data_IF_298722544821
#
_entry.id   IF_298722544821
#
_cell.length_a   1.000
_cell.length_b   1.000
_cell.length_c   1.000
_cell.angle_alpha   90.00
_cell.angle_beta   90.00
_cell.angle_gamma   90.00
#
_symmetry.space_group_name_H-M   'P 1'
#
loop_
_entity.id
_entity.type
_entity.pdbx_description
1 polymer ?
#
# COMPACT_ATOMS: atom_id res chain seq x y z
N UNK A 1 -9.24 -12.14 -6.00
CA UNK A 1 -7.53 -11.68 -5.52
C UNK A 1 -7.77 -11.69 -3.92
N UNK A 2 -7.24 -11.82 -3.21
CA UNK A 2 -6.52 -11.86 -1.59
C UNK A 2 -7.05 -9.58 -1.46
N UNK A 3 -6.81 -9.19 -2.36
CA UNK A 3 -6.52 -7.89 -2.36
C UNK A 3 -7.87 -6.67 -2.29
N UNK A 4 -8.60 -7.54 -3.43
CA UNK A 4 -10.22 -6.75 -3.22
C UNK A 4 -11.05 -7.70 -2.33
N UNK A 5 -11.08 -8.69 -1.50
CA UNK A 5 -11.46 -9.40 -0.38
C UNK A 5 -11.31 -8.08 1.01
N UNK A 6 -9.77 -8.17 1.14
CA UNK A 6 -9.40 -7.17 1.89
C UNK A 6 -10.21 -5.92 1.99
N UNK A 7 -9.76 -4.95 1.10
CA UNK A 7 -10.81 -3.99 0.62
C UNK A 7 -12.52 -3.82 1.31
N UNK A 8 -12.43 -4.81 0.42
CA UNK A 8 -14.46 -4.88 0.60
C UNK A 8 -14.25 -5.31 2.13
N UNK A 9 -13.92 -6.02 2.88
CA UNK A 9 -14.03 -6.47 4.48
C UNK A 9 -13.40 -4.59 5.60
N UNK A 10 -12.49 -4.42 4.80
CA UNK A 10 -11.66 -2.76 5.11
C UNK A 10 -13.00 -1.96 5.59
N UNK A 11 -13.77 -1.41 4.06
CA UNK A 11 -14.72 -0.29 4.01
C UNK A 11 -15.76 -0.70 4.60
N UNK A 12 -16.70 -2.45 4.40
CA UNK A 12 -17.97 -2.89 5.33
C UNK A 12 -19.19 -2.28 4.49
N UNK A 13 -19.16 -1.15 4.44
CA UNK A 13 -19.97 -0.48 3.66
C UNK A 13 -20.20 0.23 2.76
N UNK A 14 -18.81 0.16 1.44
CA UNK A 14 -18.82 0.61 0.21
C UNK A 14 -18.91 -0.42 -0.55
N UNK A 15 -19.81 -0.47 -1.73
CA UNK A 15 -19.26 -1.48 -2.67
C UNK A 15 -18.33 -1.53 -3.57
N UNK A 16 -17.90 -3.46 -3.87
CA UNK A 16 -16.19 -3.06 -4.37
C UNK A 16 -16.87 -4.11 -5.46
N UNK A 17 -16.21 -3.68 -6.71
CA UNK A 17 -16.65 -4.45 -8.08
C UNK A 17 -15.46 -4.89 -8.27
N UNK A 18 -14.99 -5.83 -8.46
CA UNK A 18 -13.76 -6.77 -9.48
C UNK A 18 -14.40 -7.11 -10.93
N UNK A 19 -14.10 -6.72 -11.70
CA UNK A 19 -14.30 -6.50 -13.65
C UNK A 19 -12.68 -6.68 -13.58
N UNK A 20 -12.21 -7.42 -14.55
CA UNK A 20 -11.19 -7.29 -15.93
C UNK A 20 -11.12 -6.01 -16.74
N UNK A 21 -12.68 -5.97 -17.27
CA UNK A 21 -13.34 -4.68 -17.74
C UNK A 21 -13.42 -3.99 -16.75
N UNK A 22 -12.26 -2.72 -16.72
CA UNK A 22 -12.96 -2.01 -15.68
C UNK A 22 -14.61 -0.93 -16.06
N UNK A 23 -14.30 -0.52 -17.55
CA UNK A 23 -15.74 0.33 -17.87
C UNK A 23 -17.19 -0.53 -17.22
N UNK A 24 -16.93 -1.96 -17.44
CA UNK A 24 -18.30 -2.83 -17.34
C UNK A 24 -18.26 -2.60 -15.46
N UNK A 25 -17.50 -2.74 -15.11
CA UNK A 25 -17.26 -2.28 -13.34
C UNK A 25 -17.98 -1.11 -13.21
N UNK A 26 -17.69 0.59 -13.56
CA UNK A 26 -18.25 1.25 -13.61
C UNK A 26 -19.76 1.32 -14.24
N UNK A 27 -19.90 0.93 -15.56
CA UNK A 27 -21.21 0.62 -15.92
C UNK A 27 -22.45 0.24 -14.77
N UNK A 28 -21.75 -1.09 -13.74
CA UNK A 28 -22.53 -1.44 -13.27
C UNK A 28 -22.78 -1.15 -11.67
N UNK A 29 -21.56 0.01 -11.12
CA UNK A 29 -21.53 0.83 -10.20
C UNK A 29 -23.07 1.64 -10.10
N UNK A 30 -22.66 2.33 -11.14
CA UNK A 30 -23.66 3.47 -11.46
C UNK A 30 -25.40 3.34 -11.80
N UNK A 31 -25.57 1.79 -12.17
CA UNK A 31 -26.74 1.47 -12.10
C UNK A 31 -27.36 0.89 -11.44
N UNK A 32 -26.15 0.44 -10.34
CA UNK A 32 -26.86 -0.50 -8.84
C UNK A 32 -26.72 0.41 -7.59
N UNK A 33 -26.20 1.03 -7.66
CA UNK A 33 -25.99 2.64 -6.52
C UNK A 33 -25.90 3.57 -7.05
N UNK A 34 -26.15 4.56 -6.17
CA UNK A 34 -26.28 5.95 -5.99
C UNK A 34 -24.79 6.48 -6.06
N UNK A 35 -23.42 6.17 -6.32
CA UNK A 35 -22.17 6.61 -6.31
C UNK A 35 -21.75 7.87 -6.71
N UNK A 36 -21.71 8.89 -6.33
CA UNK A 36 -21.00 10.24 -6.63
C UNK A 36 -19.51 10.15 -7.39
N UNK A 37 -18.78 9.77 -6.52
CA UNK A 37 -17.28 9.14 -7.21
C UNK A 37 -17.04 7.55 -7.13
N UNK A 38 -16.35 7.29 -7.83
CA UNK A 38 -15.39 5.88 -8.16
C UNK A 38 -13.94 6.23 -7.91
N UNK A 39 -13.61 5.27 -7.22
CA UNK A 39 -12.04 4.77 -6.89
C UNK A 39 -11.66 3.72 -7.52
N UNK A 40 -10.94 3.88 -8.17
CA UNK A 40 -10.26 2.75 -9.15
C UNK A 40 -8.89 2.68 -8.96
N UNK A 41 -8.61 1.44 -8.07
CA UNK A 41 -7.54 0.96 -7.78
C UNK A 41 -6.81 0.49 -8.28
N UNK A 42 -5.66 0.76 -8.87
CA UNK A 42 -4.48 0.42 -9.47
C UNK A 42 -5.08 0.90 -10.84
N UNK A 43 -5.61 2.12 -11.38
CA UNK A 43 -6.06 2.17 -12.39
C UNK A 43 -5.44 3.21 -13.55
N UNK A 44 -4.05 3.12 -13.19
CA UNK A 44 -3.68 4.18 -14.18
C UNK A 44 -3.41 3.56 -15.09
N UNK A 45 -2.66 2.43 -15.41
CA UNK A 45 -2.60 2.06 -16.77
C UNK A 45 -3.56 1.29 -17.39
N UNK A 46 -4.91 1.35 -17.33
CA UNK A 46 -6.30 1.05 -17.79
C UNK A 46 -6.76 1.92 -18.38
N UNK A 47 -5.88 2.44 -19.25
CA UNK A 47 -6.28 3.63 -20.29
C UNK A 47 -7.84 3.88 -20.95
N UNK A 48 -8.35 2.53 -21.27
CA UNK A 48 -9.77 2.27 -21.61
C UNK A 48 -10.50 3.06 -20.64
N UNK A 49 -10.52 3.14 -19.39
CA UNK A 49 -11.12 3.64 -18.24
C UNK A 49 -10.91 5.42 -18.56
N UNK A 50 -12.57 6.12 -18.45
CA UNK A 50 -12.23 7.79 -18.67
C UNK A 50 -11.73 7.80 -16.70
N UNK A 51 -10.93 9.05 -16.63
CA UNK A 51 -11.01 9.05 -15.63
C UNK A 51 -10.91 11.07 -15.36
N UNK A 52 -11.18 11.24 -14.30
CA UNK A 52 -11.54 13.12 -14.24
C UNK A 52 -10.34 13.25 -13.52
N UNK A 53 -9.77 12.35 -12.43
CA UNK A 53 -8.51 12.85 -11.63
C UNK A 53 -7.76 11.49 -11.39
N UNK A 54 -6.75 11.52 -11.68
CA UNK A 54 -5.68 10.70 -11.57
C UNK A 54 -4.30 11.34 -10.51
N UNK A 55 -4.09 10.56 -9.81
CA UNK A 55 -3.54 10.36 -8.84
C UNK A 55 -2.23 8.83 -8.85
N UNK A 56 -1.09 9.58 -9.01
CA UNK A 56 0.55 9.18 -8.69
C UNK A 56 0.69 8.80 -7.12
N UNK A 57 0.91 6.94 -6.97
CA UNK A 57 1.85 7.00 -6.12
C UNK A 57 3.15 7.29 -6.01
N UNK A 58 4.24 7.43 -4.96
CA UNK A 58 5.71 7.17 -5.48
C UNK A 58 5.92 6.81 -4.23
N UNK A 59 6.52 5.57 -4.19
CA UNK A 59 7.08 5.23 -2.75
C UNK A 59 8.46 5.86 -2.59
N UNK A 60 8.63 7.04 -1.45
CA UNK A 60 9.64 8.02 -0.68
C UNK A 60 11.10 7.08 -0.83
N UNK A 61 10.77 6.25 -0.36
CA UNK A 61 11.70 5.19 -0.40
C UNK A 61 13.01 4.65 -1.02
N UNK A 62 12.03 4.23 -2.11
CA UNK A 62 12.36 3.39 -3.70
C UNK A 62 12.43 4.30 -4.45
N UNK A 63 11.96 5.27 -4.67
CA UNK A 63 11.86 6.54 -5.91
C UNK A 63 11.42 5.46 -7.08
N UNK A 64 12.08 5.84 -8.42
CA UNK A 64 12.16 5.58 -9.31
C UNK A 64 13.46 4.35 -9.91
N UNK A 65 14.20 3.87 -9.17
CA UNK A 65 15.20 2.91 -9.37
C UNK A 65 16.19 3.80 -10.05
N UNK A 66 16.22 2.90 -11.40
CA UNK A 66 17.41 3.23 -12.77
C UNK A 66 17.04 3.92 -13.88
N UNK A 67 15.13 4.12 -13.69
CA UNK A 67 14.40 5.17 -14.41
C UNK A 67 14.46 4.42 -15.95
N UNK A 68 14.13 3.01 -15.60
CA UNK A 68 14.22 2.20 -16.84
C UNK A 68 12.85 1.82 -16.70
N UNK A 69 12.07 1.48 -18.24
CA UNK A 69 11.05 0.49 -18.37
C UNK A 69 11.13 -0.88 -17.92
N UNK A 70 10.41 -1.63 -17.60
CA UNK A 70 10.55 -3.46 -17.16
C UNK A 70 10.87 -3.38 -19.04
N UNK A 71 11.19 -4.52 -19.19
CA UNK A 71 11.95 -5.49 -17.71
C UNK A 71 13.40 -4.95 -17.22
N UNK A 72 14.20 -3.68 -18.07
CA UNK A 72 15.54 -3.46 -17.65
C UNK A 72 15.52 -2.04 -16.23
N UNK A 73 14.39 -2.20 -16.04
CA UNK A 73 13.97 -1.23 -14.59
C UNK A 73 12.69 -1.55 -14.01
N UNK A 74 12.59 -1.16 -13.15
CA UNK A 74 11.02 -1.23 -12.15
C UNK A 74 10.01 -0.31 -12.78
N UNK A 75 10.21 0.34 -13.69
CA UNK A 75 8.60 1.34 -14.07
C UNK A 75 8.41 0.68 -15.29
N UNK A 76 6.82 0.92 -14.94
CA UNK A 76 5.47 0.16 -16.10
C UNK A 76 5.29 1.36 -17.29
N UNK A 77 5.64 2.62 -16.71
CA UNK A 77 5.49 3.62 -17.70
C UNK A 77 6.53 4.47 -17.45
N UNK A 78 7.04 5.18 -18.25
CA UNK A 78 8.05 6.23 -18.22
C UNK A 78 7.54 7.80 -17.57
N UNK A 79 8.66 8.42 -16.93
CA UNK A 79 8.52 9.17 -16.59
C UNK A 79 7.60 10.16 -16.56
N UNK A 80 7.84 10.61 -17.92
CA UNK A 80 7.14 11.75 -18.72
C UNK A 80 5.47 11.76 -18.47
N UNK A 81 5.14 10.28 -17.82
CA UNK A 81 3.60 9.95 -17.51
C UNK A 81 3.19 11.02 -16.52
N UNK A 82 4.04 11.49 -15.31
CA UNK A 82 4.08 12.28 -14.69
C UNK A 82 3.50 13.98 -14.95
N UNK A 83 3.62 14.27 -16.27
CA UNK A 83 3.40 15.02 -16.94
C UNK A 83 1.49 15.87 -16.99
N UNK A 84 0.66 14.28 -16.66
CA UNK A 84 -0.77 14.01 -17.15
C UNK A 84 -1.33 13.48 -16.36
N UNK A 85 -0.85 13.35 -14.94
CA UNK A 85 -1.42 12.94 -13.39
C UNK A 85 -1.72 13.88 -12.76
N UNK A 86 -3.04 14.21 -12.23
CA UNK A 86 -3.59 15.79 -11.56
C UNK A 86 -2.53 15.72 -10.25
N UNK A 87 -2.25 14.98 -9.60
CA UNK A 87 -1.38 14.76 -8.47
C UNK A 87 -0.23 13.68 -8.38
N UNK A 88 0.61 14.03 -7.74
CA UNK A 88 1.61 13.40 -6.83
C UNK A 88 1.20 12.75 -5.36
N UNK A 89 1.60 11.24 -4.91
CA UNK A 89 1.03 11.57 -3.66
C UNK A 89 2.98 10.49 -3.72
N UNK A 90 3.66 10.83 -2.46
CA UNK A 90 4.79 10.65 -1.65
C UNK A 90 4.10 9.24 -0.75
N UNK A 91 4.41 8.26 -0.39
CA UNK A 91 4.59 7.28 0.67
C UNK A 91 5.68 7.25 1.25
N UNK A 92 5.75 8.28 2.52
CA UNK A 92 6.77 8.31 3.00
C UNK A 92 7.65 9.73 2.71
N UNK A 93 8.54 10.19 3.49
CA UNK A 93 9.10 11.35 3.30
C UNK A 93 10.07 11.69 2.12
N UNK A 94 9.36 12.31 1.07
CA UNK A 94 10.63 12.26 -0.14
C UNK A 94 11.64 12.63 0.41
N UNK A 95 13.37 12.27 -0.46
CA UNK A 95 14.38 13.25 -0.52
C UNK A 95 13.89 14.69 -1.32
N UNK A 96 15.03 15.30 -1.00
CA UNK A 96 15.14 17.03 -2.06
C UNK A 96 15.28 16.19 -3.70
N UNK A 97 16.30 15.33 -3.87
CA UNK A 97 16.71 14.91 -5.23
C UNK A 97 15.08 13.92 -5.60
N UNK A 98 14.22 13.53 -4.65
CA UNK A 98 13.31 12.84 -5.51
C UNK A 98 12.30 13.78 -5.86
N UNK A 99 11.92 14.40 -4.90
CA UNK A 99 11.14 15.80 -5.32
C UNK A 99 11.62 16.81 -6.83
N UNK A 100 12.93 17.31 -6.79
CA UNK A 100 13.32 17.76 -7.74
C UNK A 100 13.22 16.79 -9.15
N UNK A 101 13.35 15.68 -9.00
CA UNK A 101 13.28 14.82 -10.00
C UNK A 101 11.56 14.66 -10.63
N UNK A 102 10.56 14.51 -10.12
CA UNK A 102 9.14 15.19 -9.87
C UNK A 102 8.88 16.03 -10.74
N UNK A 103 9.38 17.35 -10.25
CA UNK A 103 9.49 18.63 -10.36
C UNK A 103 9.85 18.46 -12.03
N UNK A 104 10.79 18.03 -12.87
CA UNK A 104 11.46 18.04 -13.77
C UNK A 104 10.12 17.53 -14.66
N UNK A 105 9.58 16.50 -14.38
CA UNK A 105 8.45 15.53 -14.95
C UNK A 105 7.19 16.13 -14.73
N UNK A 106 6.38 17.06 -13.89
CA UNK A 106 5.36 17.55 -13.99
C UNK A 106 5.11 18.63 -14.53
N UNK A 107 3.84 19.22 -14.78
CA UNK A 107 3.92 20.65 -16.08
C UNK A 107 3.78 22.12 -14.97
N UNK A 108 5.11 22.45 -15.18
CA UNK A 108 5.73 23.99 -15.29
C UNK A 108 5.16 24.00 -13.33
N UNK A 109 5.48 22.83 -12.41
CA UNK A 109 5.86 22.65 -10.84
C UNK A 109 4.42 23.11 -10.72
N UNK A 110 3.18 23.23 -11.36
CA UNK A 110 1.69 23.34 -10.35
C UNK A 110 0.87 22.24 -10.17
N UNK A 111 1.22 20.93 -10.70
CA UNK A 111 0.74 19.61 -9.78
C UNK A 111 1.12 19.99 -8.38
N UNK A 112 0.18 19.48 -7.91
CA UNK A 112 -0.32 19.32 -6.36
C UNK A 112 0.32 18.36 -5.83
N UNK A 113 1.31 18.13 -4.74
CA UNK A 113 2.15 17.32 -4.06
C UNK A 113 1.80 17.09 -3.09
N UNK A 114 1.30 15.92 -2.69
CA UNK A 114 1.47 15.30 -1.55
C UNK A 114 2.29 14.06 -0.71
N UNK A 115 2.32 14.71 0.80
CA UNK A 115 3.40 13.11 1.61
C UNK A 115 1.91 12.55 2.15
N UNK A 116 2.10 11.43 1.40
CA UNK A 116 1.04 10.46 3.04
C UNK A 116 1.91 9.64 3.82
N UNK A 117 1.72 9.23 5.72
CA UNK A 117 2.27 8.78 6.22
C UNK A 117 1.52 7.78 6.81
N UNK A 118 1.96 6.31 7.28
CA UNK A 118 1.65 4.89 7.41
C UNK A 118 1.74 5.13 9.00
N UNK A 119 0.75 5.74 9.44
CA UNK A 119 0.94 5.19 11.25
C UNK A 119 0.24 3.88 11.51
N UNK A 120 0.99 3.10 12.54
CA UNK A 120 0.66 1.94 13.40
C UNK A 120 -0.21 2.55 13.98
N UNK A 121 -1.53 2.07 14.11
CA UNK A 121 -2.80 2.58 15.00
C UNK A 121 -3.28 1.61 16.26
N UNK A 122 -2.79 0.26 15.84
CA UNK A 122 -2.90 -1.25 16.57
C UNK A 122 -2.43 -2.12 16.11
N UNK A 123 -2.98 -3.11 16.92
CA UNK A 123 -3.29 -4.76 16.15
C UNK A 123 -4.10 -5.47 16.35
N UNK A 124 -4.62 -6.05 14.86
CA UNK A 124 -5.83 -6.40 14.88
C UNK A 124 -6.28 -8.20 15.40
N UNK A 125 -6.32 -8.31 16.50
CA UNK A 125 -6.74 -9.85 16.40
C UNK A 125 -7.51 -10.80 15.52
N UNK A 126 -6.97 -11.49 14.82
CA UNK A 126 -7.67 -12.52 14.24
C UNK A 126 -9.10 -13.49 14.89
N UNK A 127 -8.79 -13.84 15.76
CA UNK A 127 -9.68 -14.12 16.31
C UNK A 127 -11.22 -13.94 16.70
N UNK A 128 -10.76 -12.45 17.29
CA UNK A 128 -12.06 -11.37 17.55
C UNK A 128 -12.28 -10.51 17.09
N UNK A 129 -11.49 -9.96 16.34
CA UNK A 129 -11.80 -8.66 15.09
C UNK A 129 -10.96 -7.38 16.35
N UNK A 130 -10.71 -7.62 17.75
CA UNK A 130 -10.77 -6.83 18.17
C UNK A 130 -9.53 -5.51 17.99
N UNK A 131 -9.17 -4.58 18.48
CA UNK A 131 -8.07 -3.87 17.85
C UNK A 131 -7.68 -3.44 19.13
N UNK A 132 -6.16 -3.86 19.50
CA UNK A 132 -5.19 -3.28 20.86
C UNK A 132 -4.86 -2.09 20.24
N UNK A 133 -4.12 -2.05 20.75
CA UNK A 133 -4.01 -0.26 20.81
C UNK A 133 -2.17 -0.39 20.00
N UNK A 134 -1.68 0.49 19.44
CA UNK A 134 -0.29 0.38 19.25
C UNK A 134 0.71 0.31 20.31
N UNK A 135 0.40 0.29 21.52
CA UNK A 135 1.63 0.19 22.22
C UNK A 135 1.26 -1.01 22.66
N UNK A 136 2.33 -1.50 22.25
CA UNK A 136 3.09 -3.34 22.32
C UNK A 136 3.63 -3.43 23.53
N UNK A 137 3.71 -2.84 24.26
CA UNK A 137 3.57 -3.20 26.05
C UNK A 137 3.50 -4.76 26.45
N UNK A 138 2.07 -4.84 25.74
CA UNK A 138 1.30 -6.32 26.70
C UNK A 138 1.50 -7.22 25.83
N UNK A 139 2.81 -6.99 24.89
CA UNK A 139 3.31 -8.31 24.12
C UNK A 139 4.61 -8.32 24.97
N UNK A 140 5.15 -8.14 26.51
CA UNK A 140 6.60 -8.30 27.23
C UNK A 140 6.10 -9.35 27.77
N UNK A 141 4.57 -9.77 28.08
CA UNK A 141 4.42 -11.07 28.88
C UNK A 141 4.70 -12.09 27.91
N UNK A 142 4.99 -12.29 26.53
CA UNK A 142 5.98 -13.56 25.72
C UNK A 142 7.61 -13.28 25.78
N UNK A 143 7.71 -14.81 26.22
CA UNK A 143 9.21 -14.35 25.61
C UNK A 143 9.63 -14.19 24.29
N UNK A 144 9.11 -14.73 23.35
CA UNK A 144 8.99 -14.64 21.88
C UNK A 144 7.87 -14.58 21.63
N UNK A 145 7.88 -13.65 19.83
CA UNK A 145 7.22 -13.41 19.02
C UNK A 145 7.80 -13.90 17.56
N UNK A 146 6.50 -14.50 16.82
CA UNK A 146 7.24 -14.82 15.67
C UNK A 146 6.33 -13.89 14.96
N UNK A 147 6.97 -12.93 14.00
CA UNK A 147 6.83 -12.27 12.81
C UNK A 147 6.00 -13.07 11.65
N UNK A 148 5.31 -12.74 11.10
CA UNK A 148 5.30 -14.02 9.77
C UNK A 148 4.55 -13.10 8.87
N UNK A 149 5.21 -12.85 7.28
CA UNK A 149 4.82 -12.12 6.73
C UNK A 149 4.89 -12.32 4.71
N UNK A 150 4.09 -12.60 4.27
CA UNK A 150 4.00 -13.14 2.56
C UNK A 150 3.36 -12.04 2.06
N UNK A 151 4.18 -10.61 1.57
CA UNK A 151 3.53 -9.57 0.83
C UNK A 151 5.17 -9.45 0.07
N UNK A 152 5.07 -8.18 -0.35
CA UNK A 152 6.25 -7.99 -1.63
C UNK A 152 7.60 -7.39 -1.34
N UNK A 153 7.19 -6.79 0.01
CA UNK A 153 8.94 -6.42 1.08
C UNK A 153 8.23 -6.99 2.61
N UNK A 154 8.66 -7.78 2.94
CA UNK A 154 8.90 -8.25 4.10
C UNK A 154 9.29 -7.33 5.28
N UNK A 155 10.62 -7.28 4.80
CA UNK A 155 11.22 -5.90 5.90
C UNK A 155 10.69 -5.26 6.57
N UNK A 156 10.15 -4.22 5.38
CA UNK A 156 9.09 -3.08 5.93
C UNK A 156 8.19 -3.19 7.10
N UNK A 157 7.23 -4.60 6.85
CA UNK A 157 6.97 -4.93 8.36
C UNK A 157 7.93 -5.11 9.36
N UNK A 158 8.90 -6.06 9.56
CA UNK A 158 9.31 -6.60 10.53
C UNK A 158 10.21 -5.46 11.00
N UNK A 159 10.51 -4.26 10.43
CA UNK A 159 11.05 -3.23 10.69
C UNK A 159 10.62 -2.20 11.89
N UNK A 160 9.21 -2.26 11.14
CA UNK A 160 8.35 -1.36 11.88
C UNK A 160 7.74 -1.97 13.42
N UNK A 161 7.63 -3.23 13.04
CA UNK A 161 7.32 -4.15 15.12
C UNK A 161 8.62 -4.14 15.88
N UNK A 162 9.92 -4.11 14.91
CA UNK A 162 10.77 -3.97 15.95
C UNK A 162 10.78 -2.57 16.53
N UNK A 163 10.71 -1.00 15.58
CA UNK A 163 10.98 0.10 16.54
C UNK A 163 9.75 -0.08 17.20
N UNK A 164 8.71 -0.43 16.94
CA UNK A 164 7.35 -0.48 17.98
C UNK A 164 8.05 -0.69 19.43
N UNK A 165 8.74 -2.19 19.06
CA UNK A 165 9.12 -2.85 20.39
C UNK A 165 10.64 -2.31 20.95
N UNK A 166 11.27 -1.73 20.27
CA UNK A 166 12.50 -0.85 21.09
C UNK A 166 12.98 0.30 21.68
N UNK A 167 11.30 0.23 22.59
CA UNK A 167 11.19 1.69 23.54
C UNK A 167 10.70 0.53 24.53
N UNK A 168 10.82 -0.66 24.60
CA UNK A 168 10.34 -1.41 25.82
C UNK A 168 11.80 -2.38 26.67
N UNK A 169 11.87 -2.21 27.86
CA UNK A 169 13.34 -2.57 28.68
C UNK A 169 13.59 -4.36 28.41
N UNK A 170 12.27 -4.56 27.96
CA UNK A 170 12.10 -5.84 28.65
C UNK A 170 11.51 -6.91 26.76
N UNK A 171 11.91 -5.97 25.91
CA UNK A 171 11.81 -6.86 24.35
C UNK A 171 11.33 -8.32 24.51
N UNK A 172 10.65 -8.73 23.64
CA UNK A 172 10.58 -10.07 23.28
C UNK A 172 11.26 -10.32 22.37
N UNK A 173 12.29 -11.97 21.92
CA UNK A 173 12.70 -12.25 20.80
C UNK A 173 11.94 -12.22 19.83
N UNK A 174 12.18 -11.57 19.13
CA UNK A 174 11.30 -12.03 17.73
C UNK A 174 12.33 -12.80 16.54
N UNK A 175 11.08 -13.57 16.24
CA UNK A 175 12.00 -14.89 15.17
C UNK A 175 10.92 -14.58 13.79
N UNK A 176 11.54 -14.08 12.50
CA UNK A 176 11.22 -13.77 11.69
C UNK A 176 10.68 -14.70 10.17
N UNK A 177 9.97 -14.90 9.57
CA UNK A 177 9.87 -15.41 8.88
C UNK A 177 8.81 -15.09 7.39
N UNK A 178 9.60 -15.10 6.43
CA UNK A 178 9.69 -14.42 5.00
C UNK A 178 8.96 -15.00 4.29
N UNK A 179 7.44 -15.18 3.75
CA UNK A 179 6.95 -16.00 2.46
C UNK A 179 7.41 -14.66 1.47
N UNK A 180 6.91 -15.51 -0.21
CA UNK A 180 6.72 -15.17 -1.01
C UNK A 180 5.56 -14.05 -1.28
N UNK A 181 5.27 -13.16 -2.22
CA UNK A 181 3.83 -12.13 -2.10
C UNK A 181 2.53 -13.40 -2.77
N UNK A 182 1.71 -13.28 -2.12
CA UNK A 182 0.16 -13.85 -1.82
C UNK A 182 0.58 -15.37 -1.15
N UNK A 183 1.73 -15.71 -0.69
CA UNK A 183 1.66 -16.80 0.03
C UNK A 183 0.58 -17.53 0.61
N UNK A 184 -0.28 -18.79 -0.16
CA UNK A 184 -1.29 -19.54 0.56
C UNK A 184 -0.19 -19.97 1.81
N UNK A 185 -0.43 -19.38 3.34
CA UNK A 185 -0.12 -20.51 4.40
C UNK A 185 -0.74 -21.50 4.81
N UNK A 186 0.25 -22.70 4.91
CA UNK A 186 -0.02 -24.00 5.63
C UNK A 186 0.02 -23.89 7.15
N UNK A 187 -0.71 -25.04 7.75
CA UNK A 187 -0.65 -25.37 8.93
C UNK A 187 0.57 -25.38 9.59
N UNK A 188 1.55 -26.01 8.54
CA UNK A 188 3.02 -26.03 8.83
C UNK A 188 3.60 -25.31 8.93
N UNK A 189 3.18 -23.72 8.36
CA UNK A 189 4.06 -23.02 8.07
C UNK A 189 4.20 -22.06 9.69
N UNK A 190 3.34 -22.71 10.23
CA UNK A 190 2.96 -21.62 12.01
C UNK A 190 3.29 -22.81 13.09
N UNK A 191 3.96 -23.29 12.79
CA UNK A 191 4.86 -24.72 14.08
C UNK A 191 6.15 -24.49 14.30
#
# INVERSE_FOLDING_TARGET
GDEPVHIAQALQTMPVIVCPRRIDAVNMLVQQTDCDIILSDDGLQHYALARDIELVLVDSARGFGNQRLLPAGPLREPLERLNSVDMVVFNGDPSSELQDLVAEHTKNNQQAQYSMQMAITGLRSLSDSSIQSADLNYLNRYQVIHLVAGIGNPERFFNAVRLLLSKNDNAPRIVEHAFPDHYSYKESDLV
#
